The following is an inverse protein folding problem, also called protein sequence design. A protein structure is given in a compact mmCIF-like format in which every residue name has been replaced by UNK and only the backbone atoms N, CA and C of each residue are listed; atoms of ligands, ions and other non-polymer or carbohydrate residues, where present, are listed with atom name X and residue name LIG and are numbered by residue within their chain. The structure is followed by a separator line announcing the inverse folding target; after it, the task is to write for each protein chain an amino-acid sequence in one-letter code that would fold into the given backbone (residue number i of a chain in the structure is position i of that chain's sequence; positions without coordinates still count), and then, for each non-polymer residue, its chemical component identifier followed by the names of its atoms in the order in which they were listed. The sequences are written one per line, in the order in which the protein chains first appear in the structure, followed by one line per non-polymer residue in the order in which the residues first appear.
data_IF_756228968934
#
_entry.id   IF_756228968934
#
_cell.length_a   1.000
_cell.length_b   1.000
_cell.length_c   1.000
_cell.angle_alpha   90.00
_cell.angle_beta   90.00
_cell.angle_gamma   90.00
#
_symmetry.space_group_name_H-M   'P 1'
#
loop_
_entity.id
_entity.type
_entity.pdbx_description
1 polymer ?
#
# COMPACT_ATOMS: atom_id res chain seq x y z
N UNK A 1 8.57 -79.50 24.28
CA UNK A 1 8.30 -77.91 24.35
C UNK A 1 9.88 -77.48 23.52
N UNK A 2 8.94 -76.79 22.11
CA UNK A 2 10.12 -76.04 21.54
C UNK A 2 9.13 -75.07 21.21
N UNK A 3 9.92 -73.66 21.35
CA UNK A 3 9.06 -72.33 21.57
C UNK A 3 9.94 -71.52 20.38
N UNK A 4 9.92 -71.84 18.91
CA UNK A 4 9.84 -71.21 17.66
C UNK A 4 9.80 -69.79 18.03
N UNK A 5 10.78 -68.96 18.57
CA UNK A 5 10.87 -67.24 18.45
C UNK A 5 10.62 -66.70 16.68
N UNK A 6 9.74 -66.80 16.32
CA UNK A 6 9.24 -65.78 14.81
C UNK A 6 9.72 -64.30 15.62
N UNK A 7 11.12 -63.57 14.98
CA UNK A 7 11.02 -63.22 14.42
C UNK A 7 10.34 -61.99 13.58
N UNK A 8 9.51 -61.30 14.31
CA UNK A 8 9.21 -60.43 12.90
C UNK A 8 9.64 -59.00 12.70
N UNK A 9 10.60 -58.79 11.58
CA UNK A 9 11.37 -57.83 11.50
C UNK A 9 10.50 -56.24 11.62
N UNK A 10 10.83 -55.35 12.48
CA UNK A 10 10.09 -53.92 12.32
C UNK A 10 10.45 -53.22 10.84
N UNK A 11 9.96 -53.13 9.74
CA UNK A 11 10.23 -51.98 8.52
C UNK A 11 9.68 -50.95 9.01
N UNK A 12 11.44 -49.96 8.58
CA UNK A 12 11.27 -48.75 8.24
C UNK A 12 10.54 -47.88 8.13
N UNK A 13 9.21 -47.47 8.35
CA UNK A 13 8.33 -46.50 8.05
C UNK A 13 8.82 -44.71 8.34
N UNK A 14 10.21 -44.79 8.57
CA UNK A 14 10.82 -43.50 8.74
C UNK A 14 11.07 -42.28 8.01
N UNK A 15 11.29 -42.94 6.84
CA UNK A 15 11.90 -41.84 5.74
C UNK A 15 10.98 -40.65 5.38
N UNK A 16 10.08 -41.27 4.72
CA UNK A 16 8.74 -40.40 4.14
C UNK A 16 8.38 -39.86 5.14
N UNK A 17 8.09 -40.08 6.28
CA UNK A 17 7.15 -39.45 7.66
C UNK A 17 8.51 -37.34 7.65
N UNK A 18 9.55 -38.02 7.98
CA UNK A 18 10.87 -37.20 7.85
C UNK A 18 10.52 -36.12 6.32
N UNK A 19 10.94 -36.40 5.58
CA UNK A 19 10.62 -35.65 4.25
C UNK A 19 9.68 -34.96 4.22
N UNK A 20 7.98 -35.57 4.67
CA UNK A 20 6.90 -34.82 4.86
C UNK A 20 7.08 -33.96 5.97
N UNK A 21 7.34 -34.22 7.04
CA UNK A 21 8.14 -32.51 8.19
C UNK A 21 8.48 -31.69 7.44
N UNK A 22 9.91 -31.61 6.59
CA UNK A 22 10.34 -30.69 6.11
C UNK A 22 9.96 -29.89 5.19
N UNK A 23 9.32 -30.60 4.76
CA UNK A 23 7.97 -30.11 3.50
C UNK A 23 7.00 -29.12 3.86
N UNK A 24 6.75 -29.75 4.93
CA UNK A 24 5.75 -28.57 6.02
C UNK A 24 6.20 -27.76 6.30
N UNK A 25 7.38 -27.17 6.90
CA UNK A 25 8.38 -27.16 7.86
C UNK A 25 8.64 -25.69 6.84
N UNK A 26 9.37 -26.02 5.51
CA UNK A 26 9.48 -25.08 4.23
C UNK A 26 8.66 -24.19 3.97
N UNK A 27 7.15 -24.91 4.03
CA UNK A 27 5.62 -24.05 3.73
C UNK A 27 5.06 -23.19 4.66
N UNK A 28 5.48 -23.88 5.70
CA UNK A 28 4.94 -22.57 6.69
C UNK A 28 6.51 -21.61 7.39
N UNK A 29 7.40 -21.74 6.39
CA UNK A 29 8.45 -20.51 6.51
C UNK A 29 7.93 -19.49 5.34
N UNK A 30 8.01 -20.08 4.32
CA UNK A 30 7.17 -19.29 2.89
C UNK A 30 6.03 -18.32 3.17
N UNK A 31 4.93 -19.32 3.91
CA UNK A 31 3.49 -18.40 4.05
C UNK A 31 4.44 -17.56 5.48
N UNK A 32 4.59 -17.66 5.97
CA UNK A 32 5.14 -16.96 7.33
C UNK A 32 6.39 -15.66 6.72
N UNK A 33 6.92 -15.78 5.66
CA UNK A 33 7.56 -14.55 4.86
C UNK A 33 6.73 -13.96 4.07
N UNK A 34 5.76 -14.85 3.40
CA UNK A 34 4.62 -14.14 2.74
C UNK A 34 3.52 -12.94 3.74
N UNK A 35 3.44 -13.40 4.18
CA UNK A 35 2.46 -12.97 5.39
C UNK A 35 3.63 -11.22 6.47
N UNK A 36 4.69 -11.76 6.44
CA UNK A 36 5.61 -10.70 6.92
C UNK A 36 5.83 -9.55 6.05
N UNK A 37 5.83 -9.90 4.85
CA UNK A 37 6.62 -8.87 3.63
C UNK A 37 5.26 -8.22 3.00
N UNK A 38 3.80 -8.89 3.08
CA UNK A 38 3.23 -8.38 1.84
C UNK A 38 2.09 -8.23 3.05
N UNK A 39 2.06 -7.98 4.16
CA UNK A 39 1.11 -7.20 5.39
C UNK A 39 1.55 -6.87 6.62
N UNK A 40 2.36 -7.54 7.56
CA UNK A 40 2.65 -7.34 8.70
C UNK A 40 3.60 -6.07 8.83
N UNK A 41 4.70 -5.71 7.65
CA UNK A 41 6.06 -4.97 7.74
C UNK A 41 5.38 -3.03 7.94
N UNK A 42 4.16 -3.31 7.48
CA UNK A 42 3.21 -2.14 6.99
C UNK A 42 2.95 -1.56 8.64
N UNK A 43 2.38 -2.07 9.34
CA UNK A 43 2.28 -2.03 10.61
C UNK A 43 3.36 -1.89 11.54
N UNK A 44 4.29 -2.89 11.51
CA UNK A 44 5.69 -2.23 12.23
C UNK A 44 6.30 -1.12 12.22
N UNK A 45 6.50 -0.35 10.52
CA UNK A 45 6.93 0.50 10.14
C UNK A 45 6.43 1.66 10.42
N UNK A 46 4.97 1.93 10.67
CA UNK A 46 4.03 2.74 10.71
C UNK A 46 3.76 3.20 11.82
N UNK A 47 3.89 2.06 12.92
CA UNK A 47 3.51 1.89 14.64
C UNK A 47 4.57 2.77 15.24
N UNK A 48 5.97 2.89 14.50
CA UNK A 48 7.09 3.38 15.18
C UNK A 48 6.91 5.18 14.76
N UNK A 49 5.80 5.55 13.82
CA UNK A 49 5.69 7.03 13.50
C UNK A 49 4.51 7.75 14.51
N UNK A 50 5.05 8.70 14.97
CA UNK A 50 4.12 9.70 16.26
C UNK A 50 4.44 11.16 15.02
N UNK A 51 3.00 12.34 15.08
CA UNK A 51 2.97 13.06 14.81
C UNK A 51 3.84 14.08 15.41
N UNK A 52 4.43 15.38 14.81
CA UNK A 52 5.70 15.96 15.20
C UNK A 52 4.40 17.43 16.30
N UNK A 53 5.17 17.28 17.31
CA UNK A 53 4.60 18.66 18.31
C UNK A 53 4.79 19.80 17.56
N UNK A 54 3.72 20.86 17.80
CA UNK A 54 3.52 21.62 17.05
C UNK A 54 3.38 22.90 18.29
N UNK A 55 4.44 23.90 18.53
CA UNK A 55 4.53 24.94 19.85
C UNK A 55 3.57 25.79 19.39
N UNK A 56 2.47 25.56 19.72
CA UNK A 56 1.18 27.33 20.39
C UNK A 56 1.78 27.96 21.02
N UNK A 57 2.53 28.92 20.10
CA UNK A 57 3.31 29.92 21.42
C UNK A 57 2.17 31.08 21.62
N UNK A 58 1.00 31.30 22.01
CA UNK A 58 0.01 32.09 22.20
C UNK A 58 1.06 32.54 23.84
N UNK A 59 1.71 33.34 23.73
CA UNK A 59 2.28 34.10 24.34
C UNK A 59 1.52 35.88 24.33
N UNK A 60 0.13 35.74 24.94
CA UNK A 60 -0.43 37.30 25.21
C UNK A 60 -1.12 36.45 26.06
N UNK A 61 -1.01 37.58 27.32
CA UNK A 61 -2.08 37.22 28.72
C UNK A 61 -3.78 36.93 28.96
N UNK A 62 -3.83 36.01 29.71
CA UNK A 62 -5.43 35.36 29.88
C UNK A 62 -5.77 34.50 28.42
N UNK A 63 -5.75 32.93 28.74
CA UNK A 63 -7.07 32.12 28.33
C UNK A 63 -6.03 30.98 27.34
N UNK A 64 -4.97 30.66 27.56
CA UNK A 64 -4.35 29.58 26.80
C UNK A 64 -5.76 28.36 26.22
N UNK A 65 -6.55 29.08 25.14
CA UNK A 65 -6.96 28.16 24.21
C UNK A 65 -6.25 27.43 23.55
N UNK A 66 -5.86 26.08 23.38
CA UNK A 66 -4.47 25.31 22.71
C UNK A 66 -5.06 25.47 21.04
N UNK A 67 -5.03 26.32 20.23
CA UNK A 67 -5.19 26.16 18.68
C UNK A 67 -4.94 24.56 18.46
N UNK A 68 -6.45 24.16 17.38
CA UNK A 68 -6.45 22.89 17.43
C UNK A 68 -5.44 22.27 16.05
N UNK A 69 -4.52 21.42 16.24
CA UNK A 69 -3.26 21.00 15.30
C UNK A 69 -3.90 20.25 14.28
N UNK A 70 -4.04 20.34 12.88
CA UNK A 70 -4.22 19.89 11.99
C UNK A 70 -3.14 18.55 11.83
N UNK A 71 -3.89 17.48 11.57
CA UNK A 71 -2.65 16.15 10.97
C UNK A 71 -3.11 15.89 9.89
N UNK A 72 -1.80 16.40 8.92
CA UNK A 72 -1.63 16.40 7.22
C UNK A 72 -0.58 15.44 7.14
N UNK A 73 -0.91 14.48 6.25
CA UNK A 73 0.12 13.00 5.88
C UNK A 73 0.32 14.19 3.85
N UNK A 74 1.73 13.46 3.98
CA UNK A 74 1.70 13.73 2.64
C UNK A 74 2.26 12.44 2.03
N UNK A 75 1.90 12.27 0.31
CA UNK A 75 2.43 11.35 -0.19
C UNK A 75 2.68 12.10 -1.56
N UNK A 76 3.80 11.35 -2.78
CA UNK A 76 4.23 11.87 -3.71
C UNK A 76 4.23 11.03 -4.64
N UNK A 77 4.39 11.18 -6.08
CA UNK A 77 4.83 10.41 -7.25
C UNK A 77 4.36 8.71 -7.18
N UNK A 78 3.01 7.95 -6.79
CA UNK A 78 2.45 7.27 -7.11
C UNK A 78 2.72 6.17 -7.52
N UNK A 79 2.37 6.78 -9.06
CA UNK A 79 3.00 6.10 -10.30
C UNK A 79 2.28 5.32 -10.58
N UNK A 80 1.00 5.04 -10.40
CA UNK A 80 0.21 3.97 -11.04
C UNK A 80 0.35 3.56 -12.25
N UNK A 81 0.89 2.22 -12.64
CA UNK A 81 1.23 1.71 -13.69
C UNK A 81 0.11 1.50 -14.62
N UNK A 82 -0.06 2.24 -15.79
CA UNK A 82 -0.85 2.04 -17.13
C UNK A 82 -1.10 0.77 -17.65
N UNK A 83 -1.76 0.70 -18.56
CA UNK A 83 -1.99 -0.51 -19.61
C UNK A 83 -0.95 -0.68 -20.61
N UNK A 84 0.06 -0.01 -21.27
CA UNK A 84 0.73 0.23 -22.05
C UNK A 84 2.39 -0.36 -21.69
N UNK A 85 2.69 -0.14 -20.65
CA UNK A 85 4.41 -0.40 -20.24
C UNK A 85 4.39 -1.10 -19.17
N UNK A 86 3.17 -0.86 -18.10
CA UNK A 86 2.89 -1.06 -17.08
C UNK A 86 2.98 -2.87 -17.46
N UNK A 87 3.91 -3.49 -16.26
CA UNK A 87 3.89 -4.97 -16.40
C UNK A 87 3.19 -5.94 -15.44
N UNK A 88 2.20 -6.97 -15.82
CA UNK A 88 0.42 -7.14 -14.74
C UNK A 88 1.24 -7.53 -13.15
N UNK A 89 2.15 -8.06 -13.32
CA UNK A 89 2.87 -8.50 -12.11
C UNK A 89 3.60 -7.40 -11.01
N UNK A 90 3.96 -6.61 -11.43
CA UNK A 90 4.34 -5.36 -11.32
C UNK A 90 3.79 -4.26 -10.98
N UNK A 91 2.52 -4.03 -11.11
CA UNK A 91 1.47 -3.71 -11.26
C UNK A 91 0.21 -3.90 -9.93
N UNK A 92 0.45 -5.65 -9.86
CA UNK A 92 -0.31 -5.92 -8.83
C UNK A 92 0.40 -6.07 -7.79
N UNK A 93 1.51 -6.54 -7.53
CA UNK A 93 2.40 -6.35 -6.35
C UNK A 93 2.31 -5.09 -5.89
N UNK A 94 2.67 -3.64 -6.60
CA UNK A 94 3.25 -2.30 -6.09
C UNK A 94 1.77 -1.60 -5.66
N UNK A 95 0.64 -2.07 -6.71
CA UNK A 95 -0.42 -1.61 -6.36
C UNK A 95 -1.14 -2.25 -4.85
N UNK A 96 -0.98 -3.36 -4.61
CA UNK A 96 -1.24 -3.94 -3.19
C UNK A 96 -0.27 -3.45 -2.34
N UNK A 97 0.92 -2.99 -2.09
CA UNK A 97 2.01 -2.29 -1.48
C UNK A 97 1.35 -1.10 -1.03
N UNK A 98 1.28 -0.40 -2.21
CA UNK A 98 0.22 1.02 -2.11
C UNK A 98 -0.67 0.99 -0.99
N UNK A 99 -1.72 -0.02 -1.53
CA UNK A 99 -3.18 -0.27 -0.73
C UNK A 99 -2.71 -0.30 0.83
N UNK A 100 -1.90 -1.32 0.88
CA UNK A 100 -1.72 -1.73 2.52
C UNK A 100 -0.85 -0.98 3.15
N UNK A 101 0.11 0.08 2.73
CA UNK A 101 0.56 1.36 3.07
C UNK A 101 -0.47 2.09 3.78
N UNK A 102 -1.23 3.10 2.60
CA UNK A 102 -2.14 3.78 2.70
C UNK A 102 -3.10 3.57 3.74
N UNK A 103 -3.76 2.57 4.10
CA UNK A 103 -4.46 2.07 4.90
C UNK A 103 -4.21 1.70 6.14
N UNK A 104 -3.02 1.04 5.80
CA UNK A 104 -2.29 1.13 7.65
C UNK A 104 -2.26 2.20 7.83
N UNK A 105 -1.85 3.50 7.50
CA UNK A 105 -1.07 4.99 7.64
C UNK A 105 -2.78 5.62 7.98
N UNK A 106 -3.38 5.31 7.41
CA UNK A 106 -4.63 6.07 7.85
C UNK A 106 -5.18 5.40 9.28
N UNK A 107 -5.24 4.18 9.41
CA UNK A 107 -5.98 3.15 10.42
C UNK A 107 -5.18 3.93 11.88
N UNK A 108 -3.88 3.83 11.86
CA UNK A 108 -2.51 4.13 12.69
C UNK A 108 -2.32 5.57 13.26
N UNK A 109 -2.16 6.89 11.93
CA UNK A 109 -2.02 8.15 12.30
C UNK A 109 -3.20 8.78 12.49
N UNK A 110 -4.31 8.55 11.79
CA UNK A 110 -5.76 9.08 11.70
C UNK A 110 -5.48 10.37 11.43
N UNK A 111 -5.34 10.87 10.11
CA UNK A 111 -4.76 11.88 9.47
C UNK A 111 -6.32 12.87 9.22
N UNK A 112 -6.14 14.09 9.12
CA UNK A 112 -7.37 14.99 8.80
C UNK A 112 -7.44 15.26 7.60
N UNK A 113 -6.40 15.21 6.63
CA UNK A 113 -6.04 15.35 5.36
C UNK A 113 -5.03 14.88 4.52
N UNK A 114 -4.68 14.58 3.64
CA UNK A 114 -3.93 14.18 2.44
C UNK A 114 -3.85 14.64 1.64
N UNK A 115 -2.54 14.66 1.26
CA UNK A 115 -2.00 15.43 0.11
C UNK A 115 -1.22 14.40 -0.69
N UNK A 116 -1.65 13.86 -1.75
CA UNK A 116 -1.05 13.52 -2.53
C UNK A 116 -0.32 14.69 -4.25
N UNK A 117 0.85 14.81 -3.73
CA UNK A 117 1.70 15.28 -4.64
C UNK A 117 2.20 15.02 -6.06
N UNK A 118 1.41 15.15 -7.08
CA UNK A 118 1.99 15.13 -8.54
C UNK A 118 2.23 13.22 -8.82
N UNK A 119 2.07 13.16 -10.02
CA UNK A 119 2.35 11.58 -10.87
C UNK A 119 1.91 10.32 -10.15
N UNK A 120 0.56 10.98 -10.32
CA UNK A 120 -0.30 9.73 -9.62
C UNK A 120 -0.32 8.71 -10.56
N UNK A 121 -0.51 8.87 -11.82
CA UNK A 121 -0.45 7.92 -13.32
C UNK A 121 1.47 7.80 -14.39
N UNK A 122 1.50 6.65 -14.07
CA UNK A 122 2.66 6.59 -15.13
C UNK A 122 2.49 7.24 -16.57
N UNK A 123 1.27 6.71 -16.94
CA UNK A 123 0.82 6.92 -18.54
C UNK A 123 -0.23 7.86 -18.57
N UNK A 124 -0.88 8.71 -17.57
CA UNK A 124 -1.95 9.34 -17.69
C UNK A 124 -1.74 9.82 -18.91
N UNK A 125 -0.87 11.42 -18.76
CA UNK A 125 -0.47 11.64 -19.83
C UNK A 125 -0.80 11.58 -21.70
N UNK A 126 -1.04 10.02 -21.90
CA UNK A 126 -1.33 9.71 -23.03
C UNK A 126 -2.20 8.18 -23.18
N UNK A 127 -3.09 8.00 -21.38
CA UNK A 127 -3.74 7.26 -21.93
C UNK A 127 -5.08 7.32 -22.71
N UNK A 128 -5.66 6.50 -23.36
CA UNK A 128 -7.01 6.45 -23.42
C UNK A 128 -8.23 6.84 -22.43
N UNK A 129 -9.24 7.34 -22.67
CA UNK A 129 -10.20 7.66 -22.18
C UNK A 129 -10.01 6.19 -21.27
N UNK A 130 -10.52 5.39 -21.97
CA UNK A 130 -11.01 3.92 -21.31
C UNK A 130 -9.66 3.72 -20.24
N UNK A 131 -8.88 3.56 -20.84
CA UNK A 131 -7.40 3.39 -19.64
C UNK A 131 -7.31 4.37 -18.57
N UNK A 132 -7.86 5.57 -18.55
CA UNK A 132 -7.89 6.85 -17.45
C UNK A 132 -8.86 5.90 -16.84
N UNK A 133 -10.41 5.64 -17.07
CA UNK A 133 -10.87 5.85 -16.40
C UNK A 133 -10.47 4.16 -15.52
N UNK A 134 -10.36 3.19 -15.56
CA UNK A 134 -9.74 2.45 -15.10
C UNK A 134 -8.69 2.83 -14.07
N UNK A 135 -7.73 3.37 -14.65
CA UNK A 135 -6.81 4.42 -13.25
C UNK A 135 -7.56 4.74 -12.34
N UNK A 136 -8.21 5.28 -12.86
CA UNK A 136 -8.79 6.29 -11.55
C UNK A 136 -9.65 5.68 -11.02
N UNK A 137 -10.29 4.33 -11.10
CA UNK A 137 -10.93 3.43 -10.38
C UNK A 137 -10.47 3.17 -9.15
N UNK A 138 -8.61 2.24 -10.02
CA UNK A 138 -7.70 1.79 -8.89
C UNK A 138 -7.43 2.47 -8.24
N UNK A 139 -6.88 3.79 -8.50
CA UNK A 139 -6.66 4.89 -7.08
C UNK A 139 -8.25 5.14 -6.17
N UNK A 140 -8.55 5.27 -6.56
CA UNK A 140 -10.41 5.80 -5.90
C UNK A 140 -10.11 4.16 -4.65
N UNK A 141 -10.13 3.22 -5.26
CA UNK A 141 -9.78 1.63 -4.54
C UNK A 141 -8.95 1.83 -3.87
N UNK A 142 -7.15 2.13 -3.95
CA UNK A 142 -5.88 1.96 -3.28
C UNK A 142 -6.28 2.89 -1.98
N UNK A 143 -6.63 4.14 -2.44
CA UNK A 143 -6.83 5.81 -1.61
C UNK A 143 -7.73 5.71 -1.21
N UNK A 144 -8.74 4.73 -0.84
CA UNK A 144 -10.25 4.54 -0.35
C UNK A 144 -9.99 5.62 1.02
N UNK A 145 -10.93 5.79 1.36
CA UNK A 145 -10.98 7.02 2.77
C UNK A 145 -12.13 6.90 3.62
N UNK A 146 -12.40 7.31 5.14
CA UNK A 146 -13.49 7.87 5.53
C UNK A 146 -13.72 8.98 4.97
N UNK A 147 -15.08 9.74 4.91
CA UNK A 147 -15.35 10.79 4.58
C UNK A 147 -15.50 11.80 5.23
N UNK A 148 -14.46 12.14 6.96
CA UNK A 148 -13.82 12.64 7.53
C UNK A 148 -12.79 12.89 6.89
N UNK A 149 -11.73 12.01 6.77
CA UNK A 149 -10.79 12.23 6.04
C UNK A 149 -10.83 13.44 4.96
N UNK A 150 -9.51 14.53 4.48
CA UNK A 150 -9.60 15.03 3.03
C UNK A 150 -8.68 14.31 2.33
N UNK A 151 -8.72 14.14 0.92
CA UNK A 151 -7.91 13.58 0.13
C UNK A 151 -7.99 15.07 -0.57
N UNK A 152 -6.58 15.52 -0.99
CA UNK A 152 -6.31 16.42 -1.84
C UNK A 152 -5.11 16.00 -3.35
N UNK A 153 -5.39 16.32 -4.20
CA UNK A 153 -4.34 15.82 -5.37
C UNK A 153 -4.30 16.81 -5.88
N UNK A 154 -2.86 16.80 -6.38
CA UNK A 154 -2.26 17.86 -7.22
C UNK A 154 -1.92 16.98 -8.44
N UNK A 155 -1.71 17.36 -10.07
CA UNK A 155 -1.42 16.96 -10.90
C UNK A 155 0.55 17.25 -10.81
N UNK A 156 0.52 16.07 -11.26
CA UNK A 156 2.01 15.91 -12.02
C UNK A 156 2.35 16.15 -13.77
N UNK A 157 3.67 15.42 -14.20
CA UNK A 157 4.03 15.69 -15.36
C UNK A 157 3.96 14.45 -16.16
N UNK A 158 3.60 13.45 -15.62
CA UNK A 158 2.87 11.98 -15.97
C UNK A 158 1.46 12.00 -16.18
N UNK A 159 0.49 13.04 -15.38
CA UNK A 159 -1.04 12.59 -15.38
C UNK A 159 -1.25 13.46 -16.48
N UNK A 160 -0.53 14.68 -16.94
CA UNK A 160 -1.32 15.86 -18.09
C UNK A 160 -0.51 16.31 -18.52
N UNK A 161 0.71 15.71 -18.85
CA UNK A 161 1.80 15.89 -19.82
C UNK A 161 2.97 17.36 -19.30
N UNK A 162 4.19 16.99 -19.87
CA UNK A 162 5.16 18.29 -19.61
C UNK A 162 5.17 19.20 -20.85
N UNK A 163 4.93 20.39 -20.26
CA UNK A 163 5.00 21.87 -21.44
C UNK A 163 4.16 21.51 -22.50
N UNK A 164 4.89 20.52 -23.57
CA UNK A 164 3.76 20.53 -25.37
C UNK A 164 3.05 19.79 -25.33
N UNK A 165 3.22 18.83 -24.08
CA UNK A 165 2.44 17.36 -23.90
C UNK A 165 1.32 17.66 -23.55
N UNK A 166 1.43 18.99 -22.27
CA UNK A 166 -0.06 19.32 -21.74
C UNK A 166 -1.11 20.35 -23.06
N UNK A 167 -2.29 19.85 -22.45
CA UNK A 167 -3.60 19.95 -23.14
C UNK A 167 -4.79 20.52 -22.20
N UNK A 168 -5.70 21.16 -23.29
CA UNK A 168 -6.61 21.56 -22.06
C UNK A 168 -7.89 20.17 -22.13
N UNK A 169 -7.72 19.47 -22.74
CA UNK A 169 -8.15 17.98 -22.70
C UNK A 169 -7.67 17.34 -21.27
N UNK A 170 -6.44 17.18 -21.38
CA UNK A 170 -5.80 16.33 -19.91
C UNK A 170 -6.09 17.22 -18.75
N UNK A 171 -5.95 18.64 -18.71
CA UNK A 171 -6.43 19.18 -17.95
C UNK A 171 -7.67 19.60 -16.72
N UNK A 172 -8.54 19.43 -17.69
CA UNK A 172 -9.90 19.29 -17.81
C UNK A 172 -10.30 18.08 -17.03
N UNK A 173 -10.17 16.73 -17.90
CA UNK A 173 -10.12 15.35 -17.40
C UNK A 173 -9.62 15.05 -16.06
N UNK A 174 -8.49 15.96 -15.55
CA UNK A 174 -8.04 15.78 -14.42
C UNK A 174 -8.71 16.11 -13.60
N UNK A 175 -9.42 17.85 -13.60
CA UNK A 175 -9.99 18.33 -12.91
C UNK A 175 -11.22 18.23 -12.57
N UNK A 176 -11.96 17.45 -13.20
CA UNK A 176 -13.03 16.18 -13.43
C UNK A 176 -12.89 15.88 -12.36
N UNK A 177 -12.19 14.97 -12.01
CA UNK A 177 -11.92 13.93 -10.94
C UNK A 177 -10.63 14.28 -9.90
N UNK A 178 -10.66 15.22 -9.56
CA UNK A 178 -9.72 15.70 -8.53
C UNK A 178 -10.26 16.92 -8.12
#
# INVERSE_FOLDING_TARGET
MAMIELGFGRQNFHPLKRKSSLLLKLIAVVFAVLLFCEFLIYYLAIFQCNWPEVKTTASDGEQTTREPVLKAMFLADTHLLGEFLGHWLDKLRREWQMERAFQTALWLLQPEVVFILGDIFDEGKWSTPEAWADDVERFQKMFRHPSHVQLKVVAGNHDIGFHYEMNTYKVERFEKVF
#
